data_IF_855919477066
#
_entry.id   IF_855919477066
#
_cell.length_a   1.000
_cell.length_b   1.000
_cell.length_c   1.000
_cell.angle_alpha   90.00
_cell.angle_beta   90.00
_cell.angle_gamma   90.00
#
_symmetry.space_group_name_H-M   'P 1'
#
loop_
_entity.id
_entity.type
_entity.pdbx_description
1 polymer ?
#
# COMPACT_ATOMS: atom_id res chain seq x y z
N UNK A 1 -8.48 -48.07 41.24
CA UNK A 1 -8.93 -46.70 40.36
C UNK A 1 -7.53 -45.95 40.57
N UNK A 2 -7.64 -45.21 39.47
CA UNK A 2 -6.34 -44.84 38.96
C UNK A 2 -5.46 -43.41 39.80
N UNK A 3 -4.20 -43.28 39.21
CA UNK A 3 -3.49 -42.26 39.45
C UNK A 3 -3.06 -41.44 38.33
N UNK A 4 -2.18 -40.39 38.90
CA UNK A 4 -1.56 -39.58 38.05
C UNK A 4 -1.95 -38.88 37.17
N UNK A 5 -2.16 -37.36 36.68
CA UNK A 5 -0.78 -36.92 36.22
C UNK A 5 -0.90 -35.25 36.39
N UNK A 6 0.00 -33.98 36.76
CA UNK A 6 0.56 -33.34 35.87
C UNK A 6 -0.38 -31.97 36.05
N UNK A 7 0.06 -30.80 36.30
CA UNK A 7 1.22 -30.51 35.92
C UNK A 7 1.36 -29.19 35.92
N UNK A 8 2.57 -28.38 36.35
CA UNK A 8 3.10 -27.02 36.50
C UNK A 8 3.71 -26.53 34.76
N UNK A 9 3.73 -25.37 34.40
CA UNK A 9 4.31 -24.36 33.65
C UNK A 9 3.89 -23.22 33.12
N UNK A 10 4.14 -21.99 33.84
CA UNK A 10 5.51 -21.41 32.88
C UNK A 10 5.57 -21.22 31.59
N UNK A 11 5.85 -19.90 31.17
CA UNK A 11 6.62 -19.04 30.07
C UNK A 11 5.35 -18.52 29.46
N UNK A 12 5.76 -17.34 29.51
CA UNK A 12 6.37 -15.83 29.02
C UNK A 12 6.10 -15.59 27.59
N UNK A 13 5.13 -14.52 27.07
CA UNK A 13 4.93 -13.82 26.13
C UNK A 13 5.09 -12.64 26.70
N UNK A 14 6.70 -11.96 26.37
CA UNK A 14 7.68 -10.70 26.50
C UNK A 14 6.76 -9.83 25.39
N UNK A 15 6.34 -9.00 26.11
CA UNK A 15 5.79 -7.54 25.42
C UNK A 15 7.41 -7.29 24.57
N UNK A 16 7.04 -6.37 23.51
CA UNK A 16 8.87 -5.82 23.06
C UNK A 16 8.20 -4.67 23.98
N UNK A 17 9.73 -4.02 24.50
CA UNK A 17 9.91 -3.24 25.10
C UNK A 17 10.67 -1.92 24.32
N UNK A 18 9.67 -1.01 24.50
CA UNK A 18 9.85 -0.03 23.94
C UNK A 18 10.91 0.99 24.79
N UNK A 19 11.79 1.62 24.35
CA UNK A 19 12.95 1.83 25.73
C UNK A 19 12.19 3.48 26.47
N UNK A 20 12.05 2.81 27.40
CA UNK A 20 11.68 4.69 28.32
C UNK A 20 12.94 5.51 28.38
N UNK A 21 12.95 6.32 27.77
CA UNK A 21 13.93 7.52 28.09
C UNK A 21 13.62 8.27 28.79
N UNK A 22 14.84 8.51 30.15
CA UNK A 22 14.81 9.30 31.14
C UNK A 22 14.69 10.27 31.26
N UNK A 23 14.11 11.31 32.31
CA UNK A 23 14.16 12.40 32.57
C UNK A 23 15.55 12.82 32.57
N UNK A 24 15.65 13.44 31.90
CA UNK A 24 16.91 14.57 31.67
C UNK A 24 16.38 16.35 31.42
N UNK A 25 16.76 16.77 32.24
CA UNK A 25 16.16 18.66 31.60
C UNK A 25 17.09 19.42 30.53
N UNK A 26 15.87 20.12 30.11
CA UNK A 26 16.52 21.40 28.76
C UNK A 26 17.87 21.93 28.68
N UNK A 27 18.53 21.99 27.69
CA UNK A 27 18.59 23.10 27.43
C UNK A 27 18.25 23.30 26.00
N UNK A 28 17.73 24.03 25.04
CA UNK A 28 17.39 24.81 24.21
C UNK A 28 18.25 24.53 23.24
N UNK A 29 18.04 24.13 21.87
CA UNK A 29 18.87 24.32 20.49
C UNK A 29 18.28 23.44 19.03
N UNK A 30 17.93 23.64 17.96
CA UNK A 30 17.90 22.59 16.93
C UNK A 30 16.44 21.85 16.61
N UNK A 31 15.44 21.67 16.03
CA UNK A 31 14.76 21.05 15.58
C UNK A 31 15.57 21.09 13.97
N UNK A 32 15.89 20.10 14.22
CA UNK A 32 16.36 19.18 12.96
C UNK A 32 14.93 18.40 12.36
N UNK A 33 14.30 18.37 11.72
CA UNK A 33 13.46 17.72 10.89
C UNK A 33 14.06 16.52 11.41
N UNK A 34 13.34 15.15 11.68
CA UNK A 34 13.97 13.65 11.49
C UNK A 34 13.33 13.19 10.10
N UNK A 35 14.01 13.13 9.62
CA UNK A 35 13.92 12.57 7.84
C UNK A 35 14.38 11.40 8.34
N UNK A 36 13.54 10.45 8.20
CA UNK A 36 14.23 8.91 8.00
C UNK A 36 13.55 8.28 6.86
N UNK A 37 14.98 9.32 5.64
CA UNK A 37 15.10 8.17 4.52
C UNK A 37 16.17 7.06 4.71
N UNK A 38 14.96 5.62 4.83
CA UNK A 38 14.87 4.59 4.89
C UNK A 38 15.84 4.53 3.43
N UNK A 39 16.70 4.45 3.33
CA UNK A 39 17.82 3.70 1.80
C UNK A 39 17.58 2.08 2.04
N UNK A 40 16.24 1.71 0.95
CA UNK A 40 15.69 0.11 1.11
C UNK A 40 15.83 -0.37 0.03
N UNK A 41 15.57 -2.07 0.19
CA UNK A 41 15.99 -2.88 -0.70
C UNK A 41 14.92 -2.87 -1.75
N UNK A 42 14.13 -1.86 -1.48
CA UNK A 42 12.83 -1.76 -2.11
C UNK A 42 13.31 -1.30 -3.58
N UNK A 43 12.81 -1.23 -4.83
CA UNK A 43 13.03 -0.58 -6.35
C UNK A 43 12.06 1.16 -6.12
N UNK A 44 12.57 1.72 -4.63
CA UNK A 44 11.63 3.22 -4.26
C UNK A 44 12.76 3.76 -2.80
N UNK A 45 12.15 5.07 -2.81
CA UNK A 45 12.80 5.53 -1.62
C UNK A 45 10.62 5.37 -0.96
N UNK A 46 11.66 5.27 0.50
CA UNK A 46 10.06 5.60 1.58
C UNK A 46 10.61 7.30 2.61
N UNK A 47 9.38 8.17 2.20
CA UNK A 47 9.83 8.94 3.58
C UNK A 47 8.65 9.13 4.50
N UNK A 48 8.87 8.88 5.45
CA UNK A 48 7.67 9.44 6.65
C UNK A 48 8.28 10.78 7.52
N UNK A 49 7.31 11.70 7.28
CA UNK A 49 7.27 12.93 7.84
C UNK A 49 6.72 13.13 9.32
N UNK A 50 6.99 13.97 9.84
CA UNK A 50 5.90 14.59 10.92
C UNK A 50 4.35 14.86 10.62
N UNK A 51 3.12 14.54 11.08
CA UNK A 51 2.01 14.63 10.74
C UNK A 51 2.12 15.55 9.68
N UNK A 52 2.35 17.36 10.39
CA UNK A 52 2.19 18.23 9.71
C UNK A 52 2.59 18.18 8.63
N UNK A 53 3.71 17.93 8.23
CA UNK A 53 4.59 18.47 7.06
C UNK A 53 4.29 17.00 6.19
N UNK A 54 3.72 15.95 6.61
CA UNK A 54 3.11 14.71 5.78
C UNK A 54 1.76 15.35 4.95
N UNK A 55 0.77 16.17 5.82
CA UNK A 55 -0.13 16.72 5.11
C UNK A 55 -0.11 17.91 4.47
N UNK A 56 0.80 18.72 4.04
CA UNK A 56 1.39 19.77 3.93
C UNK A 56 1.97 19.32 2.50
N UNK A 57 2.57 18.36 2.40
CA UNK A 57 3.21 18.05 2.00
C UNK A 57 2.11 17.35 0.76
N UNK A 58 1.77 16.42 1.14
CA UNK A 58 0.36 15.64 0.04
C UNK A 58 -0.35 16.79 0.25
N UNK A 59 -0.66 17.77 0.37
CA UNK A 59 -1.42 18.94 -0.15
C UNK A 59 -1.09 19.99 -1.59
N UNK A 60 0.36 20.02 -1.27
CA UNK A 60 0.42 20.64 -2.38
C UNK A 60 1.02 19.78 -3.63
N UNK A 61 0.75 18.37 -3.68
CA UNK A 61 0.88 17.88 -4.57
C UNK A 61 -0.14 17.02 -5.16
N UNK A 62 -1.31 17.29 -4.28
CA UNK A 62 -3.02 17.20 -4.90
C UNK A 62 -3.02 17.17 -6.38
N UNK A 63 -2.69 17.95 -6.78
CA UNK A 63 -2.65 18.56 -8.51
C UNK A 63 -1.86 17.27 -9.21
N UNK A 64 -1.09 17.23 -8.93
CA UNK A 64 -0.02 16.32 -9.82
C UNK A 64 -0.55 15.19 -10.21
N UNK A 65 -0.33 15.09 -11.95
CA UNK A 65 -0.98 13.98 -12.83
C UNK A 65 0.12 12.60 -12.64
N UNK A 66 0.98 12.71 -11.70
CA UNK A 66 1.64 11.77 -11.31
C UNK A 66 1.83 11.37 -9.66
N UNK A 67 1.01 11.72 -8.66
CA UNK A 67 0.21 11.56 -7.91
C UNK A 67 -0.52 10.43 -7.45
N UNK A 68 -0.37 9.49 -6.90
CA UNK A 68 -1.18 8.50 -6.45
C UNK A 68 -1.41 8.53 -5.34
N UNK A 69 -2.61 8.59 -4.57
CA UNK A 69 -3.13 8.02 -3.21
C UNK A 69 -3.65 6.40 -2.89
N UNK A 70 -3.35 5.50 -2.10
CA UNK A 70 -3.54 3.90 -1.81
C UNK A 70 -4.33 4.37 -0.43
N UNK A 71 -5.13 3.36 -0.51
CA UNK A 71 -5.91 2.89 0.72
C UNK A 71 -6.10 1.41 0.59
N UNK A 72 -5.88 0.56 1.92
CA UNK A 72 -6.48 -0.48 1.79
C UNK A 72 -7.77 -0.63 2.82
N UNK A 73 -8.58 -1.95 2.63
CA UNK A 73 -9.72 -1.82 3.47
C UNK A 73 -10.17 -3.45 3.39
N UNK A 74 -10.25 -3.90 4.81
CA UNK A 74 -10.49 -5.72 5.23
C UNK A 74 -11.95 -5.29 5.92
N UNK A 75 -12.73 -6.19 5.29
CA UNK A 75 -14.14 -7.18 6.28
C UNK A 75 -14.22 -8.42 6.52
N UNK A 76 -14.40 -8.45 7.41
CA UNK A 76 -14.64 -9.97 7.68
C UNK A 76 -16.28 -9.86 7.82
N UNK A 77 -16.62 -10.99 6.99
CA UNK A 77 -18.19 -11.37 7.42
C UNK A 77 -18.28 -13.11 7.75
N UNK A 78 -19.13 -13.44 8.49
CA UNK A 78 -18.96 -14.68 9.19
C UNK A 78 -17.00 -15.13 9.41
N UNK A 79 -16.99 -16.64 8.54
CA UNK A 79 -15.66 -17.33 8.48
C UNK A 79 -14.80 -16.72 7.06
N UNK A 80 -15.30 -15.35 6.70
CA UNK A 80 -13.93 -14.63 5.48
C UNK A 80 -13.54 -13.86 5.56
N UNK A 81 -12.48 -13.53 4.78
CA UNK A 81 -12.06 -12.21 4.85
C UNK A 81 -12.28 -11.52 3.74
N UNK A 82 -12.82 -10.48 3.30
CA UNK A 82 -12.84 -9.92 2.11
C UNK A 82 -11.19 -8.36 2.14
N UNK A 83 -10.46 -8.56 1.41
CA UNK A 83 -9.42 -7.41 1.17
C UNK A 83 -9.85 -6.67 -0.01
N UNK A 84 -9.67 -5.42 0.18
CA UNK A 84 -9.60 -4.99 -1.10
C UNK A 84 -8.08 -3.29 -0.91
N UNK A 85 -8.31 -2.77 -2.45
CA UNK A 85 -7.57 -1.96 -2.35
C UNK A 85 -8.25 -0.70 -3.25
N UNK A 86 -8.23 0.64 -2.76
CA UNK A 86 -8.56 1.85 -3.67
C UNK A 86 -7.49 2.80 -3.85
N UNK A 87 -7.50 3.05 -5.26
CA UNK A 87 -6.29 4.32 -5.39
C UNK A 87 -7.10 5.12 -6.21
N UNK A 88 -6.74 6.70 -6.10
CA UNK A 88 -6.96 7.78 -6.15
C UNK A 88 -6.20 8.27 -6.87
N UNK A 89 -5.90 8.94 -8.18
CA UNK A 89 -4.95 9.98 -8.66
C UNK A 89 -5.69 11.13 -9.48
N UNK A 90 -4.56 11.90 -10.05
CA UNK A 90 -5.57 13.64 -11.05
C UNK A 90 -4.93 12.82 -12.48
N UNK A 91 -5.31 12.94 -13.47
CA UNK A 91 -5.11 13.32 -14.74
C UNK A 91 -5.34 14.26 -15.09
N UNK A 92 -5.11 15.20 -16.82
CA UNK A 92 -5.37 16.32 -17.41
C UNK A 92 -6.95 16.04 -17.48
N UNK A 93 -7.97 15.14 -17.73
CA UNK A 93 -9.36 14.93 -18.01
C UNK A 93 -10.12 14.81 -16.26
N UNK A 94 -9.17 15.29 -15.38
CA UNK A 94 -9.69 15.49 -14.16
C UNK A 94 -9.61 14.22 -12.73
N UNK A 95 -10.19 13.79 -12.09
CA UNK A 95 -9.55 12.76 -10.74
C UNK A 95 -10.14 10.90 -11.29
N UNK A 96 -9.36 10.17 -11.38
CA UNK A 96 -9.46 8.84 -12.07
C UNK A 96 -8.94 8.46 -10.38
N UNK A 97 -9.84 7.36 -10.35
CA UNK A 97 -10.38 5.85 -9.14
C UNK A 97 -9.80 4.49 -10.27
N UNK A 98 -9.37 3.66 -9.09
CA UNK A 98 -9.34 2.28 -9.34
C UNK A 98 -9.43 2.04 -8.18
N UNK A 99 -10.41 0.54 -7.96
CA UNK A 99 -10.56 -0.62 -7.30
C UNK A 99 -10.09 -1.79 -7.42
N UNK A 100 -9.92 -2.10 -6.58
CA UNK A 100 -9.27 -3.63 -6.65
C UNK A 100 -9.21 -4.55 -5.38
N UNK A 101 -10.03 -5.94 -5.35
CA UNK A 101 -10.33 -6.79 -4.65
C UNK A 101 -8.53 -7.69 -4.88
N UNK A 102 -8.74 -8.20 -3.23
CA UNK A 102 -7.73 -9.03 -3.17
C UNK A 102 -7.89 -10.09 -2.56
N UNK A 103 -7.99 -11.52 -3.61
CA UNK A 103 -8.39 -12.54 -3.14
C UNK A 103 -7.48 -13.14 -1.98
N UNK A 104 -7.80 -14.06 -1.51
CA UNK A 104 -7.26 -14.62 -0.08
C UNK A 104 -6.53 -13.46 0.86
N UNK A 105 -6.20 -12.45 0.96
CA UNK A 105 -6.50 -11.71 1.74
C UNK A 105 -6.67 -12.16 3.44
N UNK A 106 -6.24 -11.65 4.50
CA UNK A 106 -6.35 -12.55 5.73
C UNK A 106 -6.09 -11.14 6.33
N UNK A 107 -5.33 -10.24 6.59
CA UNK A 107 -5.07 -9.37 7.52
C UNK A 107 -4.87 -8.03 6.64
N UNK A 108 -5.36 -6.96 7.48
CA UNK A 108 -5.55 -5.67 7.50
C UNK A 108 -4.20 -5.30 6.28
N UNK A 109 -2.83 -5.25 6.92
CA UNK A 109 -2.05 -4.94 6.20
C UNK A 109 -1.63 -5.65 5.11
N UNK A 110 -2.22 -6.96 4.64
CA UNK A 110 -1.83 -7.11 3.18
C UNK A 110 -3.41 -6.46 2.18
N UNK A 111 -3.86 -5.85 2.85
CA UNK A 111 -4.77 -5.15 1.83
C UNK A 111 -4.12 -3.66 2.25
N UNK A 112 -3.15 -3.35 2.78
CA UNK A 112 -2.83 -1.96 2.40
C UNK A 112 -1.25 -1.81 1.72
N UNK A 113 -0.52 -3.40 1.45
CA UNK A 113 0.40 -3.41 1.13
C UNK A 113 -0.34 -3.58 -0.51
N UNK A 114 -1.35 -4.37 -0.54
CA UNK A 114 -1.35 -4.40 -1.90
C UNK A 114 -2.48 -3.12 -2.50
N UNK A 115 -2.74 -2.23 -1.45
CA UNK A 115 -3.30 -0.94 -2.17
C UNK A 115 -2.16 -0.14 -2.39
N UNK A 116 -0.84 -0.44 -2.30
CA UNK A 116 0.52 0.30 -2.97
C UNK A 116 0.98 0.01 -3.97
N UNK A 117 1.10 -1.78 -4.15
CA UNK A 117 1.34 -2.41 -5.39
C UNK A 117 0.06 -2.08 -6.14
N UNK A 118 -1.58 -1.75 -6.13
CA UNK A 118 -2.28 -1.21 -7.24
C UNK A 118 -1.84 0.18 -7.81
N UNK A 119 -1.64 1.05 -6.69
CA UNK A 119 -0.76 2.12 -6.90
C UNK A 119 -0.39 2.48 -8.07
N UNK A 120 1.02 1.66 -7.92
CA UNK A 120 2.41 1.42 -8.84
C UNK A 120 1.66 0.66 -9.99
N UNK A 121 0.90 -0.27 -10.19
CA UNK A 121 0.13 -0.63 -10.99
C UNK A 121 -0.30 0.10 -12.23
N UNK A 122 -1.11 1.01 -11.48
CA UNK A 122 -2.08 2.53 -12.04
C UNK A 122 -0.73 3.24 -12.61
N UNK A 123 0.08 3.76 -11.69
CA UNK A 123 1.09 4.43 -11.98
C UNK A 123 1.97 3.81 -13.48
N UNK A 124 2.21 2.88 -13.83
CA UNK A 124 3.23 2.11 -14.47
C UNK A 124 2.32 1.33 -15.73
N UNK A 125 0.81 1.89 -15.71
CA UNK A 125 0.38 1.70 -16.78
C UNK A 125 -0.30 2.95 -17.22
N UNK A 126 -0.21 4.16 -16.61
CA UNK A 126 -0.63 5.33 -17.38
C UNK A 126 1.19 5.77 -17.61
N UNK A 127 1.89 5.61 -17.59
CA UNK A 127 2.83 6.27 -17.85
C UNK A 127 3.72 5.21 -19.03
N UNK A 128 3.10 3.63 -19.12
CA UNK A 128 3.11 2.90 -20.28
C UNK A 128 2.70 3.49 -21.27
N UNK A 129 1.61 4.29 -21.47
CA UNK A 129 1.12 4.64 -22.78
C UNK A 129 1.75 5.68 -23.15
N UNK A 130 2.82 6.60 -22.58
CA UNK A 130 3.65 7.76 -22.92
C UNK A 130 4.69 7.57 -23.64
N UNK A 131 4.85 8.39 -24.66
CA UNK A 131 6.62 8.36 -25.24
C UNK A 131 7.64 8.66 -24.33
N UNK A 132 8.79 7.79 -24.55
CA UNK A 132 9.97 8.29 -23.61
C UNK A 132 9.88 9.63 -22.84
N UNK A 133 9.73 10.71 -24.11
CA UNK A 133 10.31 11.74 -24.06
C UNK A 133 9.15 12.85 -22.67
N UNK A 134 7.97 11.95 -23.22
CA UNK A 134 6.67 12.43 -21.95
C UNK A 134 6.76 12.23 -20.16
N UNK A 135 7.68 11.10 -20.08
CA UNK A 135 7.45 10.41 -18.59
C UNK A 135 7.92 11.07 -17.90
N UNK A 136 7.44 10.91 -16.51
CA UNK A 136 8.18 11.77 -15.68
C UNK A 136 9.75 11.23 -15.00
N UNK A 137 10.31 11.78 -14.80
CA UNK A 137 11.25 11.63 -13.65
C UNK A 137 10.71 10.82 -12.70
N UNK A 138 9.65 10.84 -12.25
CA UNK A 138 9.17 10.61 -10.40
C UNK A 138 7.80 10.11 -10.72
N UNK A 139 6.94 9.33 -10.13
CA UNK A 139 5.64 9.24 -9.18
C UNK A 139 6.11 9.37 -7.75
N UNK A 140 4.94 10.19 -7.29
CA UNK A 140 4.95 10.09 -5.98
C UNK A 140 3.63 9.23 -5.12
N UNK A 141 3.68 8.09 -4.43
CA UNK A 141 2.95 7.65 -3.74
C UNK A 141 2.26 7.70 -2.15
N UNK A 142 0.84 8.19 -1.97
CA UNK A 142 0.55 8.30 -0.30
C UNK A 142 0.33 7.22 0.05
N UNK A 143 0.18 6.43 1.07
CA UNK A 143 -0.58 5.72 2.02
C UNK A 143 -0.47 6.20 3.59
N UNK A 144 -1.71 6.21 4.00
CA UNK A 144 -1.07 6.00 5.44
C UNK A 144 -1.12 4.81 6.03
N UNK A 145 -0.65 3.72 5.50
CA UNK A 145 0.06 2.88 6.19
C UNK A 145 1.16 2.48 6.65
N UNK A 146 2.01 3.25 7.94
CA UNK A 146 3.63 3.28 7.69
C UNK A 146 3.94 1.72 7.95
N UNK A 147 3.08 0.59 8.65
CA UNK A 147 3.35 -0.97 8.45
C UNK A 147 3.47 -1.30 7.41
N UNK A 148 2.75 -1.18 6.30
CA UNK A 148 2.79 -1.75 4.69
C UNK A 148 4.21 -0.80 4.46
N UNK A 149 4.28 0.13 4.11
CA UNK A 149 5.80 1.27 3.67
C UNK A 149 6.49 0.40 4.19
N UNK A 150 6.79 0.37 5.69
CA UNK A 150 8.13 -0.23 6.21
C UNK A 150 8.43 -1.88 5.77
N UNK A 151 7.30 -2.32 5.81
CA UNK A 151 7.08 -3.57 5.02
C UNK A 151 8.12 -4.12 3.40
N UNK A 152 7.05 -2.69 3.35
CA UNK A 152 7.84 -3.05 1.56
C UNK A 152 8.92 -3.08 1.18
N UNK A 153 9.72 -2.03 2.06
CA UNK A 153 10.95 -1.21 2.32
C UNK A 153 11.53 -2.72 3.22
N UNK A 154 11.65 -3.17 4.00
CA UNK A 154 12.35 -4.25 4.62
C UNK A 154 12.09 -5.60 3.01
N UNK A 155 11.35 -5.34 2.30
CA UNK A 155 11.79 -6.67 1.09
C UNK A 155 12.42 -6.64 0.05
N UNK A 156 13.39 -7.16 -0.40
CA UNK A 156 14.79 -7.14 -0.86
C UNK A 156 14.56 -7.27 -2.92
N UNK A 157 14.98 -6.38 -3.04
CA UNK A 157 14.89 -5.99 -4.66
C UNK A 157 15.40 -7.75 -5.78
N UNK A 158 16.21 -8.69 -4.86
CA UNK A 158 17.01 -9.81 -5.42
C UNK A 158 16.98 -11.07 -4.70
N UNK A 159 15.43 -11.08 -4.34
CA UNK A 159 15.00 -12.38 -3.94
C UNK A 159 14.51 -12.81 -5.25
N UNK A 160 14.67 -13.92 -5.99
CA UNK A 160 13.73 -14.92 -6.07
C UNK A 160 13.02 -15.78 -6.24
N UNK A 161 11.99 -15.50 -5.52
CA UNK A 161 11.34 -16.89 -5.08
C UNK A 161 9.58 -16.74 -4.60
N UNK A 162 8.66 -17.75 -4.39
CA UNK A 162 7.74 -18.15 -3.95
C UNK A 162 6.92 -17.07 -2.99
N UNK A 163 7.49 -15.69 -2.50
CA UNK A 163 7.46 -15.83 -0.92
C UNK A 163 5.96 -14.34 -1.52
N UNK A 164 5.23 -14.96 -1.25
CA UNK A 164 4.05 -14.26 -1.01
C UNK A 164 3.29 -13.19 -1.65
N UNK A 165 2.25 -13.60 -2.97
CA UNK A 165 1.82 -12.77 -3.71
C UNK A 165 1.49 -11.17 -3.18
N UNK A 166 1.52 -10.38 -2.22
CA UNK A 166 1.12 -8.64 -2.10
C UNK A 166 2.95 -8.20 -1.88
N UNK A 167 3.33 -8.20 -1.61
CA UNK A 167 4.98 -7.70 -1.87
C UNK A 167 5.79 -7.99 -2.71
N UNK A 168 5.57 -9.21 -3.43
CA UNK A 168 5.79 -9.06 -4.77
C UNK A 168 5.04 -8.65 -6.15
N UNK A 169 3.82 -8.39 -5.56
CA UNK A 169 3.21 -7.46 -6.28
C UNK A 169 3.77 -6.02 -6.57
N UNK A 170 3.76 -5.80 -5.47
CA UNK A 170 4.20 -4.38 -5.33
C UNK A 170 5.89 -3.86 -5.61
N UNK A 171 6.18 -5.21 -5.49
CA UNK A 171 7.90 -4.87 -5.97
C UNK A 171 7.95 -5.11 -7.48
N UNK A 172 6.75 -5.66 -7.90
CA UNK A 172 7.15 -6.47 -9.42
C UNK A 172 6.65 -4.88 -10.59
N UNK A 173 5.74 -4.14 -9.92
CA UNK A 173 5.30 -2.80 -10.44
C UNK A 173 6.57 -1.51 -10.44
N UNK A 174 6.78 -1.57 -8.86
CA UNK A 174 8.06 -0.54 -9.08
C UNK A 174 9.37 -1.04 -9.53
N UNK A 175 10.01 -2.30 -9.95
CA UNK A 175 10.75 -2.13 -10.86
C UNK A 175 10.41 -2.16 -12.48
N UNK A 176 8.79 -2.19 -12.69
CA UNK A 176 8.33 -1.59 -14.42
C UNK A 176 8.63 -0.35 -14.44
N UNK A 177 8.39 0.47 -13.60
CA UNK A 177 8.79 1.94 -13.12
C UNK A 177 10.09 2.35 -13.51
N UNK A 178 10.87 1.41 -12.88
CA UNK A 178 12.23 1.86 -12.57
C UNK A 178 12.77 1.33 -14.50
N UNK A 179 12.28 0.31 -15.02
CA UNK A 179 12.72 -0.10 -16.10
C UNK A 179 12.37 1.13 -17.30
N UNK A 180 11.44 2.06 -17.11
CA UNK A 180 10.91 3.01 -17.74
C UNK A 180 11.58 4.22 -17.06
N UNK A 181 12.43 4.16 -16.63
CA UNK A 181 13.66 5.27 -16.21
C UNK A 181 12.88 5.82 -15.00
N UNK A 182 12.08 5.73 -14.23
CA UNK A 182 10.49 6.71 -13.48
C UNK A 182 11.00 6.19 -12.17
N UNK A 183 11.67 6.75 -11.17
CA UNK A 183 11.79 6.66 -9.76
C UNK A 183 10.30 6.87 -8.77
N UNK A 184 10.55 6.03 -8.15
CA UNK A 184 9.29 5.42 -7.20
C UNK A 184 9.45 6.46 -5.77
N UNK A 185 8.68 7.53 -5.38
CA UNK A 185 8.98 8.06 -4.09
C UNK A 185 7.22 7.91 -3.23
N UNK A 186 7.60 6.67 -2.34
CA UNK A 186 6.65 6.63 -1.50
C UNK A 186 6.79 7.52 -0.06
N UNK A 187 5.28 7.88 0.12
CA UNK A 187 5.27 9.25 1.56
C UNK A 187 3.89 8.28 2.50
N UNK A 188 4.60 8.07 3.49
CA UNK A 188 3.50 8.30 4.69
C UNK A 188 2.64 9.40 4.55
N UNK A 189 1.41 9.54 4.74
CA UNK A 189 0.84 10.32 5.18
C UNK A 189 -0.51 9.82 6.47
N UNK A 190 -0.55 10.99 7.33
CA UNK A 190 -1.65 10.68 8.42
C UNK A 190 -2.87 10.41 7.71
N UNK A 191 -3.24 9.37 8.56
CA UNK A 191 -4.85 8.47 7.83
C UNK A 191 -6.05 9.71 8.43
N UNK A 192 -6.87 9.16 8.61
CA UNK A 192 -8.67 9.01 9.03
C UNK A 192 -8.95 10.57 8.40
N UNK A 193 -8.95 11.26 7.34
CA UNK A 193 -10.01 12.20 6.70
C UNK A 193 -9.16 13.55 6.66
N UNK A 194 -7.98 13.92 6.97
CA UNK A 194 -6.63 15.22 7.07
C UNK A 194 -6.44 15.35 5.53
N UNK A 195 -6.36 14.14 4.72
CA UNK A 195 -5.20 13.92 3.55
C UNK A 195 -7.10 13.97 2.51
N UNK A 196 -7.18 14.98 1.60
CA UNK A 196 -8.39 14.60 0.79
C UNK A 196 -8.04 13.57 -0.01
N UNK A 197 -6.70 13.76 -1.06
CA UNK A 197 -6.43 12.07 -1.97
C UNK A 197 -6.82 10.88 -1.32
N UNK A 198 -6.22 10.82 -0.08
CA UNK A 198 -5.94 9.38 0.91
C UNK A 198 -7.70 9.11 1.23
N UNK A 199 -8.45 10.26 1.79
CA UNK A 199 -10.14 9.94 1.92
C UNK A 199 -10.51 9.77 0.37
N UNK A 200 -10.59 9.82 -0.62
CA UNK A 200 -10.72 9.34 -1.82
C UNK A 200 -10.65 7.93 -1.92
N UNK A 201 -9.15 7.30 -1.29
CA UNK A 201 -8.84 6.05 -1.77
C UNK A 201 -9.23 5.65 -0.84
N UNK A 202 -9.55 5.70 0.33
CA UNK A 202 -10.67 5.37 1.24
C UNK A 202 -11.76 4.85 1.10
N UNK A 203 -12.53 5.49 0.62
CA UNK A 203 -13.84 5.45 0.29
C UNK A 203 -14.21 4.48 -0.76
N UNK A 204 -12.95 4.38 -2.25
CA UNK A 204 -12.94 3.05 -3.38
C UNK A 204 -12.59 2.22 -2.70
N UNK A 205 -11.51 1.84 -1.85
CA UNK A 205 -11.61 0.61 -1.24
C UNK A 205 -12.06 0.27 -0.10
N UNK A 206 -12.62 0.87 0.39
CA UNK A 206 -14.24 0.57 1.51
C UNK A 206 -15.54 0.09 0.60
N UNK A 207 -15.66 0.76 -0.67
CA UNK A 207 -16.79 0.39 -1.34
C UNK A 207 -16.38 -0.76 -2.31
N UNK A 208 -15.55 -1.39 -2.62
CA UNK A 208 -14.76 -2.48 -3.04
C UNK A 208 -15.11 -3.37 -1.69
N UNK A 209 -14.37 -3.37 -1.03
CA UNK A 209 -14.33 -4.49 -0.30
C UNK A 209 -16.01 -4.68 0.62
N UNK A 210 -16.88 -3.83 0.87
CA UNK A 210 -18.09 -3.88 0.87
C UNK A 210 -18.89 -4.83 -0.17
N UNK A 211 -18.80 -4.38 -1.45
CA UNK A 211 -19.12 -5.03 -2.54
C UNK A 211 -19.27 -6.32 -2.68
N UNK A 212 -17.41 -6.87 -3.15
CA UNK A 212 -17.17 -8.32 -2.47
C UNK A 212 -17.66 -8.99 -1.25
N UNK A 213 -17.79 -8.41 -0.70
CA UNK A 213 -18.76 -9.16 0.58
C UNK A 213 -19.80 -9.21 0.59
N UNK A 214 -20.85 -8.37 -0.02
CA UNK A 214 -21.87 -9.11 -0.87
C UNK A 214 -22.29 -10.03 -1.78
N UNK A 215 -21.58 -9.91 -2.81
CA UNK A 215 -21.33 -10.79 -3.97
C UNK A 215 -20.74 -11.98 -3.35
N UNK A 216 -19.95 -11.94 -2.80
CA UNK A 216 -18.83 -12.97 -2.77
C UNK A 216 -17.54 -12.68 -3.89
N UNK A 217 -16.28 -13.35 -3.87
CA UNK A 217 -15.39 -13.59 -4.95
C UNK A 217 -15.93 -14.17 -6.04
N UNK A 218 -16.76 -13.66 -6.89
CA UNK A 218 -17.50 -14.29 -7.95
C UNK A 218 -16.50 -13.97 -9.32
N UNK A 219 -15.57 -15.13 -9.87
CA UNK A 219 -14.76 -14.34 -11.23
C UNK A 219 -15.97 -14.05 -11.97
N UNK A 220 -14.82 -12.39 -12.62
CA UNK A 220 -16.04 -12.12 -13.58
C UNK A 220 -17.03 -11.52 -13.72
N UNK A 221 -17.41 -10.01 -13.44
CA UNK A 221 -18.47 -9.34 -14.13
C UNK A 221 -18.48 -8.33 -13.36
N UNK A 222 -17.61 -6.87 -13.69
CA UNK A 222 -17.45 -5.45 -13.35
C UNK A 222 -18.80 -5.09 -13.34
N UNK A 223 -19.07 -4.49 -12.11
CA UNK A 223 -20.35 -3.68 -11.69
C UNK A 223 -20.34 -2.18 -11.68
N UNK A 224 -20.77 -1.31 -12.78
CA UNK A 224 -21.12 0.33 -12.58
C UNK A 224 -21.37 0.81 -10.92
N UNK A 225 -20.63 1.56 -10.75
CA UNK A 225 -21.19 2.59 -9.90
C UNK A 225 -20.31 3.80 -10.12
N UNK A 226 -20.83 5.17 -9.78
CA UNK A 226 -19.88 6.76 -10.00
C UNK A 226 -18.82 6.59 -9.32
N UNK A 227 -17.25 5.58 -9.85
CA UNK A 227 -16.29 5.46 -8.99
C UNK A 227 -15.18 5.46 -10.14
N UNK A 228 -15.12 5.08 -11.52
CA UNK A 228 -14.03 4.90 -12.16
C UNK A 228 -14.18 3.29 -12.42
N UNK A 229 -13.42 3.21 -13.23
CA UNK A 229 -13.35 1.47 -13.92
C UNK A 229 -12.57 1.28 -12.23
N UNK A 230 -13.67 -0.49 -12.26
CA UNK A 230 -13.45 -1.44 -11.36
C UNK A 230 -12.69 -2.02 -12.04
N UNK A 231 -11.60 -2.98 -11.57
CA UNK A 231 -10.64 -4.30 -12.10
C UNK A 231 -10.91 -4.92 -10.84
N UNK A 232 -11.50 -6.30 -10.92
CA UNK A 232 -11.24 -7.51 -10.19
C UNK A 232 -9.74 -8.03 -10.22
N UNK A 233 -9.21 -7.80 -9.68
CA UNK A 233 -7.37 -8.64 -9.88
C UNK A 233 -7.42 -9.54 -8.93
N UNK A 234 -7.47 -11.15 -9.26
CA UNK A 234 -7.11 -12.33 -9.11
C UNK A 234 -5.72 -11.99 -8.61
N UNK A 235 -5.35 -11.93 -7.21
CA UNK A 235 -3.75 -12.61 -7.35
C UNK A 235 -3.29 -13.88 -7.01
N UNK A 236 -4.34 -14.89 -7.34
CA UNK A 236 -3.93 -15.94 -7.96
C UNK A 236 -4.10 -15.98 -9.68
N UNK A 237 -2.97 -16.20 -10.14
CA UNK A 237 -2.81 -16.06 -11.51
C UNK A 237 -2.59 -15.27 -12.10
N UNK A 238 -1.61 -14.52 -12.35
CA UNK A 238 -0.90 -14.13 -13.36
C UNK A 238 0.75 -14.59 -13.70
N UNK A 239 0.69 -15.43 -13.57
CA UNK A 239 1.81 -16.62 -14.29
C UNK A 239 1.19 -17.47 -15.43
N UNK A 240 1.09 -17.55 -16.18
CA UNK A 240 1.65 -18.26 -17.28
C UNK A 240 1.22 -17.69 -18.53
N UNK A 241 2.43 -17.90 -19.10
CA UNK A 241 2.42 -17.53 -20.78
C UNK A 241 3.44 -16.37 -21.13
N UNK A 242 4.58 -16.51 -20.66
CA UNK A 242 5.68 -16.39 -22.19
C UNK A 242 5.38 -15.47 -23.56
N UNK A 243 5.47 -14.37 -23.61
CA UNK A 243 5.74 -13.78 -24.51
C UNK A 243 6.74 -14.07 -25.72
N UNK A 244 6.45 -15.25 -26.41
CA UNK A 244 7.05 -15.39 -27.73
C UNK A 244 5.95 -15.56 -28.60
N UNK A 245 5.66 -14.81 -29.44
CA UNK A 245 4.93 -14.93 -30.77
C UNK A 245 4.64 -13.86 -31.33
#
# INVERSE_FOLDING_TARGET
MQQHIGRKRSASEQAPNYPTQGRASSPSGDQRPTHTEATTSFSGTMTIRSEKESLDFASSHRASPFAYWTDGSQRCKSDETFCAAGVHFQHEAGHSYKGYALVDGKENNDAEMFAVGAGLKAAALQIGKMDAAGRPERILLFSDSQSALAELCRWPDTLPGPVHDVAGFAVGWARKLQAMDVAVEMHWVKGHGTSAGNKLADQVAATVTRWVSIMGLQHGEGVPYNIGEFEVVNVRLAWLGDGSG
#
